data_IF_046929287431
#
_entry.id   IF_046929287431
#
_cell.length_a   1.000
_cell.length_b   1.000
_cell.length_c   1.000
_cell.angle_alpha   90.00
_cell.angle_beta   90.00
_cell.angle_gamma   90.00
#
_symmetry.space_group_name_H-M   'P 1'
#
loop_
_entity.id
_entity.type
_entity.pdbx_description
1 polymer ?
#
# COMPACT_ATOMS: atom_id res chain seq x y z
N UNK A 1 -15.49 16.58 -1.99
CA UNK A 1 -13.92 16.37 -3.24
C UNK A 1 -13.30 15.33 -1.66
N UNK A 2 -12.92 14.81 -2.78
CA UNK A 2 -12.46 13.30 -2.03
C UNK A 2 -11.29 13.48 -1.30
N UNK A 3 -10.67 12.93 -0.48
CA UNK A 3 -9.52 12.76 0.74
C UNK A 3 -8.56 12.66 -0.54
N UNK A 4 -7.74 13.19 -0.46
CA UNK A 4 -6.03 13.17 -1.19
C UNK A 4 -5.19 13.50 -0.31
N UNK A 5 -4.17 12.65 -0.63
CA UNK A 5 -2.65 12.58 0.28
C UNK A 5 -1.62 12.54 -1.14
N UNK A 6 -0.88 12.56 -0.04
CA UNK A 6 0.56 12.25 -1.10
C UNK A 6 1.20 10.63 -0.91
N UNK A 7 1.52 9.82 -1.37
CA UNK A 7 2.18 8.19 -1.40
C UNK A 7 3.74 8.57 -1.97
N UNK A 8 4.64 7.96 -0.72
CA UNK A 8 6.00 7.99 -1.63
C UNK A 8 6.16 6.90 -1.49
N UNK A 9 6.92 6.58 -3.78
CA UNK A 9 6.29 4.98 -3.62
C UNK A 9 7.87 4.02 -3.69
N UNK A 10 7.92 3.47 -2.54
CA UNK A 10 9.87 2.23 -2.49
C UNK A 10 10.02 1.53 -3.23
N UNK A 11 8.63 0.87 -3.42
CA UNK A 11 9.13 -0.07 -4.41
C UNK A 11 8.15 -0.16 -5.66
N UNK A 12 8.47 0.00 -6.85
CA UNK A 12 8.30 -0.08 -8.14
C UNK A 12 7.18 -1.26 -8.59
N UNK A 13 6.39 -1.26 -9.11
CA UNK A 13 5.38 -1.96 -10.14
C UNK A 13 6.70 -3.37 -10.55
N UNK A 14 6.20 -4.59 -10.43
CA UNK A 14 7.34 -5.56 -11.25
C UNK A 14 8.34 -5.64 -10.36
N UNK A 15 8.58 -5.26 -9.78
CA UNK A 15 10.08 -5.51 -8.65
C UNK A 15 9.83 -6.81 -8.08
N UNK A 16 10.93 -7.22 -7.76
CA UNK A 16 10.94 -8.72 -6.91
C UNK A 16 11.95 -7.90 -5.76
N UNK A 17 13.04 -6.74 -5.84
CA UNK A 17 13.41 -6.49 -4.73
C UNK A 17 12.55 -5.30 -3.90
N UNK A 18 12.59 -5.80 -2.46
CA UNK A 18 11.95 -4.96 -1.34
C UNK A 18 12.64 -3.95 -0.92
N UNK A 19 12.22 -2.54 -1.32
CA UNK A 19 13.00 -1.43 -0.29
C UNK A 19 11.97 -0.78 0.81
N UNK A 20 12.78 -0.49 1.36
CA UNK A 20 12.50 0.44 2.52
C UNK A 20 12.50 1.74 2.49
N UNK A 21 12.20 2.67 3.15
CA UNK A 21 12.94 4.22 3.90
C UNK A 21 13.43 3.78 5.06
N UNK A 22 14.48 4.37 5.28
CA UNK A 22 14.79 4.25 6.75
C UNK A 22 14.16 5.84 7.25
N UNK A 23 13.25 5.72 8.17
CA UNK A 23 12.57 7.13 8.62
C UNK A 23 13.82 7.89 9.22
N UNK A 24 14.52 7.05 10.37
CA UNK A 24 15.36 8.16 10.81
C UNK A 24 16.41 8.93 9.21
N UNK A 25 17.09 7.86 8.44
CA UNK A 25 17.72 8.47 7.63
C UNK A 25 17.41 9.11 6.26
N UNK A 26 16.28 9.23 5.91
CA UNK A 26 15.00 9.46 4.99
C UNK A 26 15.66 8.78 4.02
N UNK A 27 16.08 7.78 3.65
CA UNK A 27 16.86 6.77 3.13
C UNK A 27 16.95 5.38 2.79
N UNK A 28 16.27 5.28 1.44
CA UNK A 28 16.02 4.31 0.75
C UNK A 28 17.13 2.79 1.15
N UNK A 29 16.83 1.72 1.81
CA UNK A 29 17.59 0.47 1.96
C UNK A 29 16.97 -0.25 1.30
N UNK A 30 17.71 -1.39 0.80
CA UNK A 30 17.09 -2.79 0.77
C UNK A 30 16.80 -3.34 1.84
N UNK A 31 16.05 -3.84 2.00
CA UNK A 31 15.23 -4.58 2.99
C UNK A 31 15.80 -6.14 2.35
N UNK A 32 14.97 -6.59 1.38
CA UNK A 32 15.28 -7.93 0.88
C UNK A 32 15.15 -8.13 -0.89
N UNK A 33 15.47 -9.49 -1.04
CA UNK A 33 14.61 -9.84 -2.50
C UNK A 33 13.80 -10.41 -1.77
N UNK A 34 12.66 -10.38 -2.54
CA UNK A 34 11.45 -11.37 -2.03
C UNK A 34 11.74 -13.23 -2.04
N UNK A 35 11.26 -13.79 -1.65
CA UNK A 35 11.51 -15.32 -1.59
C UNK A 35 10.85 -16.45 -2.50
N UNK A 36 9.25 -15.69 -2.59
CA UNK A 36 9.24 -16.05 -3.63
C UNK A 36 8.73 -15.58 -5.08
N UNK A 37 9.06 -16.50 -5.98
CA UNK A 37 8.94 -16.01 -7.51
C UNK A 37 8.34 -15.22 -7.85
N UNK A 38 7.31 -14.37 -6.64
CA UNK A 38 6.35 -13.00 -7.19
C UNK A 38 7.19 -12.02 -7.19
N UNK A 39 6.24 -10.64 -7.62
CA UNK A 39 6.62 -8.94 -7.87
C UNK A 39 5.26 -8.42 -7.40
N UNK A 40 5.90 -7.57 -7.01
CA UNK A 40 4.77 -5.95 -6.27
C UNK A 40 4.13 -5.91 -7.86
N UNK A 41 2.66 -6.13 -7.91
CA UNK A 41 1.86 -5.71 -8.88
C UNK A 41 1.42 -4.72 -9.27
N UNK A 42 1.71 -3.83 -8.53
CA UNK A 42 1.85 -2.13 -8.95
C UNK A 42 3.05 -1.14 -7.72
N UNK A 43 2.73 0.00 -7.88
CA UNK A 43 3.97 0.77 -7.09
C UNK A 43 2.98 0.47 -5.56
N UNK A 44 3.96 0.13 -4.97
CA UNK A 44 3.83 0.00 -3.50
C UNK A 44 5.00 1.27 -2.68
N UNK A 45 4.11 1.18 -1.20
CA UNK A 45 5.39 2.37 -0.75
C UNK A 45 4.16 2.67 0.76
N UNK A 46 4.64 3.85 1.25
CA UNK A 46 3.31 4.58 2.13
C UNK A 46 2.87 6.13 2.05
N UNK A 47 1.58 6.26 2.89
CA UNK A 47 1.57 7.80 2.69
C UNK A 47 1.98 8.32 3.53
N UNK A 48 2.43 9.95 3.47
CA UNK A 48 3.19 10.51 4.20
C UNK A 48 2.26 11.24 5.01
N UNK A 49 2.87 11.26 6.46
CA UNK A 49 2.44 11.81 7.60
C UNK A 49 1.52 11.02 8.25
N UNK A 50 1.25 9.40 7.94
CA UNK A 50 0.58 9.08 8.96
C UNK A 50 0.84 7.58 9.69
N UNK A 51 0.41 7.03 10.54
CA UNK A 51 1.05 6.22 11.44
C UNK A 51 -0.19 4.81 11.58
N UNK A 52 0.70 3.76 11.41
CA UNK A 52 -0.27 2.48 11.12
C UNK A 52 -0.75 2.27 13.18
N UNK A 53 -1.06 0.95 12.72
CA UNK A 53 -1.22 0.59 14.15
C UNK A 53 0.04 -0.37 14.72
N UNK A 54 0.81 -1.07 13.69
CA UNK A 54 2.31 -1.55 13.46
C UNK A 54 3.46 -0.75 13.94
N UNK A 55 3.22 0.87 13.64
CA UNK A 55 4.09 1.51 13.74
C UNK A 55 5.09 1.89 13.09
N UNK A 56 4.83 1.45 11.81
CA UNK A 56 4.87 2.28 10.12
C UNK A 56 4.02 3.20 9.80
N UNK A 57 4.33 3.54 9.22
CA UNK A 57 3.56 5.12 8.52
C UNK A 57 2.34 3.60 7.44
N UNK A 58 1.31 4.25 7.14
CA UNK A 58 0.15 3.37 6.19
C UNK A 58 0.72 3.16 5.04
N UNK A 59 0.82 2.05 4.55
CA UNK A 59 0.90 1.39 3.54
C UNK A 59 -0.22 1.67 2.16
N UNK A 60 0.47 2.01 1.04
CA UNK A 60 -0.67 2.73 0.24
C UNK A 60 0.49 1.78 -1.59
N UNK A 61 -0.73 0.82 -1.98
CA UNK A 61 -0.55 0.72 -3.44
C UNK A 61 -1.45 1.43 -4.52
N UNK A 62 -0.61 1.64 -5.06
CA UNK A 62 -0.85 2.61 -6.07
C UNK A 62 -1.07 2.32 -7.72
N UNK A 63 -2.50 2.40 -8.29
CA UNK A 63 -3.19 1.81 -9.49
C UNK A 63 -2.86 2.56 -10.20
N UNK A 64 -1.29 2.67 -11.29
CA UNK A 64 -0.70 2.87 -12.60
C UNK A 64 -0.66 2.24 -13.26
N UNK A 65 -0.28 2.60 -14.56
CA UNK A 65 0.00 1.93 -16.01
C UNK A 65 1.55 1.76 -16.07
N UNK A 66 2.39 2.59 -15.49
CA UNK A 66 3.80 2.58 -15.84
C UNK A 66 4.25 2.51 -13.96
N UNK A 67 4.94 1.69 -14.06
CA UNK A 67 5.96 1.53 -13.20
C UNK A 67 6.84 3.07 -12.70
N UNK A 68 6.53 3.56 -11.72
CA UNK A 68 7.72 4.55 -11.37
C UNK A 68 9.16 4.46 -10.68
N UNK A 69 9.43 5.42 -9.97
CA UNK A 69 10.63 5.14 -9.26
C UNK A 69 10.74 5.10 -7.60
N UNK A 70 11.79 4.09 -6.84
CA UNK A 70 11.46 4.44 -5.71
C UNK A 70 12.16 6.00 -5.15
N UNK A 71 11.03 6.26 -4.26
CA UNK A 71 11.68 8.17 -3.52
C UNK A 71 10.57 8.74 -3.94
N UNK A 72 9.83 8.86 -5.53
CA UNK A 72 8.72 9.41 -5.80
C UNK A 72 7.45 9.75 -5.32
N UNK A 73 7.25 10.66 -5.04
CA UNK A 73 6.04 10.91 -4.71
C UNK A 73 4.78 11.37 -5.69
N UNK A 74 3.57 10.92 -5.20
CA UNK A 74 2.43 10.72 -6.20
C UNK A 74 0.88 11.16 -5.41
N UNK A 75 0.38 11.99 -6.02
CA UNK A 75 -0.73 12.83 -4.80
C UNK A 75 -1.62 11.51 -5.90
N UNK A 76 -2.09 11.28 -4.56
CA UNK A 76 -3.13 10.37 -4.83
C UNK A 76 -4.75 10.75 -4.06
N UNK A 77 -5.49 9.66 -4.57
CA UNK A 77 -7.02 9.45 -3.59
C UNK A 77 -7.43 7.99 -3.84
N UNK A 78 -7.54 7.28 -2.46
CA UNK A 78 -8.33 6.30 -2.12
C UNK A 78 -9.44 5.65 -3.22
N UNK A 79 -9.63 4.26 -3.21
CA UNK A 79 -10.88 3.54 -3.87
C UNK A 79 -10.92 2.47 -3.25
N UNK A 80 -10.13 2.11 -1.90
CA UNK A 80 -10.40 0.69 -1.56
C UNK A 80 -9.36 0.91 -0.28
N UNK A 81 -9.38 -0.57 0.49
CA UNK A 81 -8.36 -1.05 1.68
C UNK A 81 -8.42 -2.91 1.22
N UNK A 82 -7.17 -3.15 1.45
CA UNK A 82 -6.74 -4.70 1.56
C UNK A 82 -6.62 -4.54 2.91
N UNK A 83 -7.47 -5.18 3.81
CA UNK A 83 -6.80 -5.71 5.41
C UNK A 83 -6.26 -6.95 5.60
N UNK A 84 -5.60 -7.29 6.03
CA UNK A 84 -4.55 -8.72 6.61
C UNK A 84 -4.30 -9.00 7.84
N UNK A 85 -3.44 -9.54 8.45
CA UNK A 85 -3.00 -9.63 9.50
C UNK A 85 -1.42 -10.50 9.55
N UNK A 86 -0.24 -10.49 9.68
CA UNK A 86 1.10 -11.37 9.56
C UNK A 86 1.73 -11.22 11.10
N UNK A 87 2.65 -11.87 11.01
CA UNK A 87 3.13 -11.70 12.15
C UNK A 87 3.56 -10.62 13.36
N UNK A 88 3.58 -9.41 13.03
CA UNK A 88 3.53 -8.25 13.73
C UNK A 88 2.12 -7.71 14.03
N UNK A 89 1.22 -8.11 13.25
CA UNK A 89 -0.33 -7.47 13.82
C UNK A 89 -1.47 -7.36 12.46
N UNK A 90 -2.32 -6.50 12.73
CA UNK A 90 -2.89 -6.01 11.99
C UNK A 90 -1.83 -4.81 10.43
N UNK A 91 -2.52 -5.34 9.38
CA UNK A 91 -1.57 -4.84 8.43
C UNK A 91 -2.84 -4.25 6.96
N UNK A 92 -2.85 -3.31 7.27
CA UNK A 92 -3.77 -2.30 6.53
C UNK A 92 -3.36 -1.77 5.35
N UNK A 93 -3.67 -2.00 4.23
CA UNK A 93 -2.97 -2.10 3.19
C UNK A 93 -3.93 -0.69 1.85
N UNK A 94 -3.68 1.09 1.52
CA UNK A 94 -4.67 1.70 0.79
C UNK A 94 -4.42 1.31 -0.43
N UNK A 95 -5.59 1.14 -1.09
CA UNK A 95 -5.33 0.55 -2.60
C UNK A 95 -6.13 2.38 -3.28
N UNK A 96 -4.99 3.06 -3.77
CA UNK A 96 -5.02 4.25 -4.19
C UNK A 96 -4.87 4.58 -6.03
N UNK A 97 -5.24 5.70 -6.40
CA UNK A 97 -4.92 6.15 -7.72
C UNK A 97 -4.49 7.43 -8.13
N UNK A 98 -3.85 7.81 -9.02
CA UNK A 98 -3.60 9.38 -8.76
C UNK A 98 -4.83 10.26 -9.20
N UNK A 99 -4.72 11.16 -8.30
CA UNK A 99 -5.51 11.87 -7.69
C UNK A 99 -6.10 12.80 -9.10
N UNK A 100 -5.31 13.27 -9.89
CA UNK A 100 -5.91 14.43 -11.36
C UNK A 100 -5.85 13.62 -12.56
N UNK A 101 -5.31 12.43 -12.79
CA UNK A 101 -5.59 11.48 -14.32
C UNK A 101 -7.17 11.17 -14.17
N UNK A 102 -6.99 11.75 -15.45
CA UNK A 102 -8.86 11.44 -16.12
C UNK A 102 -8.83 10.04 -16.40
N UNK A 103 -7.66 8.90 -17.15
CA UNK A 103 -8.07 7.74 -16.80
C UNK A 103 -8.61 7.22 -15.91
N UNK A 104 -8.08 7.65 -14.62
CA UNK A 104 -8.44 6.70 -13.37
C UNK A 104 -10.07 7.46 -12.87
N UNK A 105 -10.88 8.24 -13.59
CA UNK A 105 -12.01 8.90 -12.91
C UNK A 105 -13.50 7.81 -12.77
N UNK A 106 -13.55 6.46 -13.57
CA UNK A 106 -14.38 5.49 -12.82
C UNK A 106 -13.60 4.69 -11.96
N UNK A 107 -12.57 4.33 -11.72
CA UNK A 107 -12.29 3.63 -9.98
C UNK A 107 -12.72 4.56 -9.17
N UNK A 108 -13.90 4.40 -8.64
CA UNK A 108 -14.11 5.81 -7.37
C UNK A 108 -14.56 4.55 -5.97
N UNK A 109 -14.60 3.34 -6.23
CA UNK A 109 -14.90 2.16 -5.28
C UNK A 109 -14.11 0.73 -5.54
N UNK A 110 -14.27 -0.07 -4.21
CA UNK A 110 -13.65 -1.18 -4.89
C UNK A 110 -14.82 -1.96 -5.79
N UNK A 111 -16.04 -1.83 -6.31
CA UNK A 111 -16.44 -2.17 -7.23
C UNK A 111 -16.17 -2.17 -8.23
N UNK A 112 -15.64 -0.69 -8.58
CA UNK A 112 -15.04 -0.37 -10.03
C UNK A 112 -13.43 -1.09 -10.15
N UNK A 113 -12.91 -1.80 -9.40
CA UNK A 113 -11.73 -2.52 -9.65
C UNK A 113 -11.96 -3.57 -10.19
N UNK A 114 -10.86 -4.07 -11.66
CA UNK A 114 -11.43 -5.42 -12.44
C UNK A 114 -11.01 -6.17 -11.40
N UNK A 115 -11.82 -7.31 -11.39
CA UNK A 115 -11.57 -8.33 -10.52
C UNK A 115 -10.22 -9.28 -10.56
N UNK A 116 -9.85 -9.23 -11.65
CA UNK A 116 -8.90 -10.20 -11.43
C UNK A 116 -7.40 -9.10 -11.12
N UNK A 117 -7.56 -7.83 -11.35
CA UNK A 117 -6.63 -7.47 -10.59
C UNK A 117 -6.78 -7.10 -9.38
N UNK A 118 -7.86 -7.36 -8.56
CA UNK A 118 -8.31 -7.02 -6.95
C UNK A 118 -7.70 -8.65 -6.75
N UNK A 119 -8.01 -9.89 -7.53
CA UNK A 119 -7.17 -11.26 -6.97
C UNK A 119 -6.22 -11.29 -7.65
N UNK A 120 -5.35 -10.72 -8.44
CA UNK A 120 -3.82 -10.54 -8.34
C UNK A 120 -3.38 -10.00 -7.18
N UNK A 121 -3.61 -8.95 -6.66
CA UNK A 121 -3.23 -8.12 -5.68
C UNK A 121 -3.17 -8.83 -4.05
N UNK A 122 -4.48 -9.49 -3.75
CA UNK A 122 -4.82 -10.19 -2.90
C UNK A 122 -4.74 -11.41 -2.52
N UNK A 123 -3.88 -11.91 -3.64
CA UNK A 123 -2.90 -13.59 -3.82
C UNK A 123 -1.23 -13.01 -3.68
N UNK A 124 -0.90 -12.07 -4.19
CA UNK A 124 0.23 -11.61 -4.22
C UNK A 124 0.32 -10.98 -2.46
N UNK A 125 0.03 -10.62 -1.76
CA UNK A 125 0.20 -10.02 -0.53
C UNK A 125 -0.11 -11.63 0.55
N UNK A 126 -1.08 -12.25 0.10
CA UNK A 126 -1.46 -14.10 0.47
C UNK A 126 -0.16 -14.91 0.53
N UNK A 127 0.93 -14.99 -0.35
CA UNK A 127 1.56 -15.54 -0.78
C UNK A 127 3.11 -15.50 -0.77
N UNK A 128 3.43 -13.96 -0.59
CA UNK A 128 5.06 -13.19 -1.25
C UNK A 128 5.89 -14.03 -0.01
N UNK A 129 4.75 -13.68 1.17
CA UNK A 129 5.85 -13.97 2.22
C UNK A 129 6.27 -15.83 2.89
N UNK A 130 5.44 -16.84 2.06
CA UNK A 130 5.85 -18.23 2.02
C UNK A 130 6.44 -18.89 2.23
N UNK A 131 7.27 -18.40 1.93
CA UNK A 131 9.25 -19.08 2.08
C UNK A 131 10.06 -18.22 2.82
N UNK A 132 9.34 -17.29 3.58
CA UNK A 132 10.00 -16.58 4.44
C UNK A 132 10.28 -17.17 6.08
N UNK A 133 10.97 -17.41 6.68
CA UNK A 133 11.10 -18.34 7.71
C UNK A 133 10.49 -17.56 9.10
N UNK A 134 9.49 -18.29 9.71
CA UNK A 134 8.80 -17.44 10.74
C UNK A 134 7.84 -16.69 10.32
N UNK A 135 7.02 -16.36 9.09
CA UNK A 135 6.02 -15.41 8.40
C UNK A 135 5.20 -15.73 8.07
N UNK A 136 3.90 -15.60 8.76
CA UNK A 136 2.36 -15.89 8.15
C UNK A 136 1.97 -15.14 7.90
N UNK A 137 0.77 -15.13 6.76
CA UNK A 137 -0.17 -14.28 7.15
C UNK A 137 -1.52 -14.78 6.46
N UNK A 138 -2.16 -13.98 7.53
CA UNK A 138 -4.00 -14.57 7.94
C UNK A 138 -4.88 -13.59 7.51
N UNK A 139 -6.27 -14.18 6.88
CA UNK A 139 -7.08 -12.93 6.22
C UNK A 139 -6.82 -12.24 5.60
N UNK A 140 -7.56 -12.09 4.72
CA UNK A 140 -7.96 -11.53 3.60
C UNK A 140 -9.15 -11.18 3.19
N UNK A 141 -9.36 -9.15 3.93
CA UNK A 141 -10.57 -9.09 3.18
C UNK A 141 -10.57 -7.51 2.55
N UNK A 142 -11.76 -6.95 1.90
CA UNK A 142 -11.82 -5.46 0.74
C UNK A 142 -12.38 -4.91 1.42
N UNK A 143 -12.02 -3.68 2.32
CA UNK A 143 -12.47 -2.75 2.88
C UNK A 143 -13.44 -1.67 1.01
N UNK A 144 -14.44 -0.54 1.39
CA UNK A 144 -14.37 -0.04 0.44
C UNK A 144 -13.69 1.43 0.61
N UNK A 145 -13.83 2.58 -0.42
CA UNK A 145 -13.55 3.51 -0.29
C UNK A 145 -13.69 4.50 0.75
N UNK A 146 -14.84 4.45 1.18
CA UNK A 146 -15.33 5.30 2.92
C UNK A 146 -14.63 4.86 4.02
N UNK A 147 -14.16 3.49 4.01
CA UNK A 147 -13.10 2.54 5.00
C UNK A 147 -12.01 2.81 5.07
N UNK A 148 -11.37 2.44 3.95
CA UNK A 148 -10.07 3.51 3.52
C UNK A 148 -9.97 5.02 3.79
N UNK A 149 -10.65 5.96 3.40
CA UNK A 149 -10.67 7.48 4.02
C UNK A 149 -10.92 7.50 5.99
N UNK A 150 -11.32 6.93 6.15
CA UNK A 150 -11.81 6.67 7.67
C UNK A 150 -10.13 6.19 8.61
N UNK A 151 -9.89 5.04 7.40
CA UNK A 151 -8.35 4.38 8.29
C UNK A 151 -7.27 5.45 8.13
N UNK A 152 -6.82 6.48 7.01
CA UNK A 152 -6.25 7.74 6.57
C UNK A 152 -6.46 8.60 7.44
N UNK A 153 -7.55 9.15 8.17
CA UNK A 153 -7.69 10.01 8.70
C UNK A 153 -7.14 9.40 10.19
N UNK A 154 -7.95 7.98 10.33
CA UNK A 154 -6.81 7.40 11.49
C UNK A 154 -5.84 7.85 11.95
N UNK A 155 -4.89 7.08 10.51
CA UNK A 155 -3.48 7.15 10.82
C UNK A 155 -2.69 8.47 10.78
N UNK A 156 -3.62 9.73 10.28
CA UNK A 156 -3.10 11.08 10.65
C UNK A 156 -2.84 11.55 11.66
N UNK A 157 -4.49 10.64 12.82
CA UNK A 157 -4.66 11.51 13.85
C UNK A 157 -3.95 10.69 14.71
N UNK A 158 -3.16 9.48 14.77
CA UNK A 158 -1.84 8.96 15.44
C UNK A 158 -0.72 9.37 15.27
N UNK A 159 -0.23 10.05 14.09
CA UNK A 159 0.97 10.45 14.30
C UNK A 159 0.77 11.59 14.35
N UNK A 160 0.02 12.32 14.67
CA UNK A 160 0.32 13.76 15.20
C UNK A 160 -0.03 13.87 17.38
N UNK A 161 -0.30 12.26 17.68
CA UNK A 161 -0.37 12.26 18.98
C UNK A 161 1.09 11.47 19.89
N UNK A 162 1.68 10.46 18.41
CA UNK A 162 3.07 10.39 18.86
C UNK A 162 4.26 10.98 19.01
N UNK A 163 4.11 12.62 18.63
CA UNK A 163 4.83 13.81 18.89
C UNK A 163 4.86 14.49 20.02
#
# INVERSE_FOLDING_TARGET
MALEFDVLVEIPGGSRNKYEVDHETGRLRLDRMLFTATRYPRDYGYIEGTLGQDGDPLDALVLIEEPTFPGVLIRCRAIAMFRMSDEAGEDDKIMCVPAHDPRKLTLQDIGDMPEFERLEIQHFFETYKDLEPGKSVEGATWGNCAEAEAEILASIARAKQGH
#
